data_IF_238783827970
#
_entry.id   IF_238783827970
#
_cell.length_a   1.000
_cell.length_b   1.000
_cell.length_c   1.000
_cell.angle_alpha   90.00
_cell.angle_beta   90.00
_cell.angle_gamma   90.00
#
_symmetry.space_group_name_H-M   'P 1'
#
loop_
_entity.id
_entity.type
_entity.pdbx_description
1 polymer ?
#
# COMPACT_ATOMS: atom_id res chain seq x y z
N UNK A 1 21.82 -6.66 0.95
CA UNK A 1 20.42 -7.52 1.53
C UNK A 1 19.32 -6.38 1.38
N UNK A 2 18.44 -6.61 1.05
CA UNK A 2 17.01 -5.67 0.85
C UNK A 2 16.78 -5.54 1.83
N UNK A 3 16.74 -4.34 2.68
CA UNK A 3 15.62 -3.83 3.44
C UNK A 3 14.49 -3.61 3.56
N UNK A 4 13.55 -4.39 4.05
CA UNK A 4 12.30 -3.90 3.73
C UNK A 4 11.10 -3.38 5.05
N UNK A 5 11.14 -2.46 5.16
CA UNK A 5 9.76 -2.21 6.18
C UNK A 5 8.57 -3.47 5.86
N UNK A 6 8.29 -4.39 6.51
CA UNK A 6 6.87 -5.26 6.99
C UNK A 6 5.88 -5.00 7.77
N UNK A 7 4.56 -4.72 7.09
CA UNK A 7 3.63 -4.06 7.81
C UNK A 7 2.77 -5.31 7.67
N UNK A 8 1.91 -5.69 8.94
CA UNK A 8 0.18 -6.88 8.83
C UNK A 8 -0.63 -5.27 9.58
N UNK A 9 -1.94 -5.74 9.05
CA UNK A 9 -2.88 -4.56 9.51
C UNK A 9 -4.31 -5.57 9.59
N UNK A 10 -4.78 -5.21 10.66
CA UNK A 10 -6.64 -5.57 10.82
C UNK A 10 -7.25 -4.46 11.05
N UNK A 11 -8.13 -4.11 9.55
CA UNK A 11 -8.97 -3.39 10.15
C UNK A 11 -10.26 -3.49 10.14
N UNK A 12 -11.09 -3.13 10.91
CA UNK A 12 -12.84 -3.75 11.58
C UNK A 12 -13.70 -2.41 11.27
N UNK A 13 -14.45 -3.09 10.31
CA UNK A 13 -15.75 -2.12 10.12
C UNK A 13 -17.03 -3.09 10.26
N UNK A 14 -18.13 -1.99 10.45
CA UNK A 14 -18.90 -2.51 11.05
C UNK A 14 -20.62 -2.48 9.97
N UNK A 15 -20.39 -1.23 9.55
CA UNK A 15 -21.75 -1.28 8.32
C UNK A 15 -20.30 -0.51 7.17
N UNK A 16 -20.37 -1.19 6.20
CA UNK A 16 -19.38 -0.85 4.76
C UNK A 16 -19.55 -1.27 3.76
N UNK A 17 -19.42 -0.75 2.74
CA UNK A 17 -19.10 -1.03 1.08
C UNK A 17 -18.32 -0.76 0.59
N UNK A 18 -16.98 -0.99 1.10
CA UNK A 18 -15.47 -0.15 0.91
C UNK A 18 -14.97 -0.34 -0.53
N UNK A 19 -15.64 -1.18 -1.56
CA UNK A 19 -15.39 -1.49 -2.85
C UNK A 19 -16.25 -2.34 -3.85
N UNK A 20 -16.94 -0.86 -4.40
CA UNK A 20 -17.94 -1.51 -5.37
C UNK A 20 -17.21 -2.40 -6.79
N UNK A 21 -18.19 -3.19 -7.00
CA UNK A 21 -18.12 -3.91 -8.34
C UNK A 21 -18.75 -3.39 -9.58
N UNK A 22 -19.46 -1.81 -9.49
CA UNK A 22 -20.62 -1.97 -10.57
C UNK A 22 -21.52 -2.26 -10.22
N UNK A 23 -22.57 -2.14 -11.49
CA UNK A 23 -23.97 -2.61 -11.09
C UNK A 23 -24.06 -3.68 -10.83
N UNK A 24 -24.98 -4.43 -9.95
CA UNK A 24 -25.13 -6.11 -9.79
C UNK A 24 -26.18 -6.69 -10.37
N UNK A 25 -25.51 -7.28 -11.22
CA UNK A 25 -26.28 -8.73 -12.45
C UNK A 25 -27.31 -9.12 -11.69
N UNK A 26 -27.18 -9.84 -10.03
CA UNK A 26 -27.96 -10.53 -9.93
C UNK A 26 -29.57 -10.32 -9.93
N UNK A 27 -29.42 -8.59 -9.68
CA UNK A 27 -30.89 -8.62 -9.57
C UNK A 27 -31.74 -8.41 -11.00
N UNK A 28 -33.08 -7.85 -10.77
CA UNK A 28 -33.68 -7.34 -12.10
C UNK A 28 -33.85 -5.80 -11.80
N UNK A 29 -33.37 -5.02 -10.53
CA UNK A 29 -33.31 -3.37 -10.39
C UNK A 29 -32.08 -2.67 -11.14
N UNK A 30 -32.05 -2.00 -11.58
CA UNK A 30 -31.20 -1.00 -12.67
C UNK A 30 -30.19 -0.42 -11.82
N UNK A 31 -30.59 0.23 -10.57
CA UNK A 31 -29.90 0.95 -9.41
C UNK A 31 -29.54 -0.18 -8.72
N UNK A 32 -29.28 -1.21 -8.68
CA UNK A 32 -28.49 -1.87 -7.72
C UNK A 32 -27.02 -2.09 -7.75
N UNK A 33 -26.35 -1.81 -6.77
CA UNK A 33 -24.46 -1.54 -6.77
C UNK A 33 -24.29 -2.47 -6.01
N UNK A 34 -23.08 -3.81 -6.59
CA UNK A 34 -22.81 -4.68 -5.68
C UNK A 34 -21.31 -4.50 -5.21
N UNK A 35 -21.14 -4.72 -4.19
CA UNK A 35 -19.37 -4.81 -3.50
C UNK A 35 -18.91 -6.16 -3.99
N UNK A 36 -17.37 -5.69 -4.03
CA UNK A 36 -16.37 -7.01 -4.51
C UNK A 36 -15.95 -7.70 -3.10
N UNK A 37 -16.54 -9.09 -3.87
CA UNK A 37 -16.13 -10.19 -2.60
C UNK A 37 -15.44 -11.42 -3.38
N UNK A 38 -14.87 -12.29 -2.80
CA UNK A 38 -13.58 -13.67 -3.39
C UNK A 38 -14.32 -14.53 -2.75
N UNK A 39 -14.48 -15.82 -3.71
CA UNK A 39 -14.47 -16.99 -3.09
C UNK A 39 -13.60 -17.60 -2.36
N UNK A 40 -13.62 -18.28 -1.54
CA UNK A 40 -12.59 -19.62 -1.26
C UNK A 40 -13.45 -20.47 -0.75
N UNK A 41 -13.16 -21.86 -1.17
CA UNK A 41 -13.51 -22.84 -0.95
C UNK A 41 -15.19 -22.93 -1.57
N UNK A 42 -16.13 -22.72 -0.63
CA UNK A 42 -17.64 -22.68 -0.82
C UNK A 42 -18.28 -21.26 -0.09
N UNK A 43 -17.38 -20.83 0.34
CA UNK A 43 -17.50 -19.36 1.33
C UNK A 43 -17.05 -17.97 0.88
N UNK A 44 -17.93 -16.96 0.52
CA UNK A 44 -17.43 -15.15 0.48
C UNK A 44 -16.89 -15.10 1.73
N UNK A 45 -15.81 -14.14 1.23
CA UNK A 45 -15.35 -13.66 1.28
C UNK A 45 -15.23 -11.37 1.15
N UNK A 46 -15.61 -10.60 1.89
CA UNK A 46 -15.33 -9.17 1.70
C UNK A 46 -14.10 -8.68 1.34
N UNK A 47 -13.99 -8.08 -0.09
CA UNK A 47 -12.51 -7.86 -0.62
C UNK A 47 -12.94 -6.43 -1.13
N UNK A 48 -11.19 -5.92 -0.53
CA UNK A 48 -10.89 -4.56 -1.67
C UNK A 48 -9.70 -5.01 -2.19
N UNK A 49 -9.62 -4.28 -3.24
CA UNK A 49 -8.59 -4.78 -4.06
C UNK A 49 -7.31 -3.83 -3.41
N UNK A 50 -6.12 -4.19 -3.71
CA UNK A 50 -4.92 -3.52 -3.59
C UNK A 50 -4.69 -2.29 -4.25
N UNK A 51 -5.22 -2.08 -5.12
CA UNK A 51 -5.19 -0.83 -6.26
C UNK A 51 -6.19 0.28 -5.55
N UNK A 52 -7.46 -0.55 -4.54
CA UNK A 52 -8.39 0.32 -4.18
C UNK A 52 -7.65 0.77 -2.96
N UNK A 53 -6.91 0.34 -2.11
CA UNK A 53 -6.16 0.19 -1.02
C UNK A 53 -4.99 1.79 -1.21
N UNK A 54 -4.47 1.83 -2.47
CA UNK A 54 -3.70 2.64 -2.73
C UNK A 54 -4.09 3.78 -2.38
N UNK A 55 -5.27 3.79 -3.63
CA UNK A 55 -5.74 5.09 -3.92
C UNK A 55 -6.10 5.77 -2.34
N UNK A 56 -6.98 5.23 -1.65
CA UNK A 56 -6.92 5.46 -0.15
C UNK A 56 -5.43 6.10 0.32
N UNK A 57 -5.07 5.67 0.61
CA UNK A 57 -3.29 5.90 0.76
C UNK A 57 -2.97 7.07 -0.13
N UNK A 58 -2.54 7.19 -1.53
CA UNK A 58 -2.20 8.44 -1.78
C UNK A 58 -3.22 9.43 -1.83
N UNK A 59 -4.28 9.41 -1.37
CA UNK A 59 -5.37 10.62 -0.75
C UNK A 59 -5.44 11.14 -0.20
N UNK A 60 -5.16 10.15 1.26
CA UNK A 60 -4.50 9.88 2.57
C UNK A 60 -3.28 10.99 2.48
N UNK A 61 -2.46 10.48 1.81
CA UNK A 61 -1.11 11.63 1.73
C UNK A 61 -1.13 12.71 1.07
N UNK A 62 -1.85 13.16 0.63
CA UNK A 62 -2.59 14.15 -0.68
C UNK A 62 -2.98 15.06 0.33
N UNK A 63 -4.00 14.68 1.30
CA UNK A 63 -4.85 15.60 2.40
C UNK A 63 -4.14 15.44 3.73
N UNK A 64 -3.77 14.88 4.22
CA UNK A 64 -3.07 15.11 5.31
C UNK A 64 -1.85 15.54 5.27
N UNK A 65 -0.78 15.25 4.47
CA UNK A 65 0.82 15.14 4.63
C UNK A 65 0.78 15.87 3.51
N UNK A 66 0.21 16.80 3.11
CA UNK A 66 0.79 17.66 1.71
C UNK A 66 1.41 17.32 0.70
N UNK A 67 1.08 16.04 0.38
CA UNK A 67 2.09 15.49 -0.92
C UNK A 67 1.52 15.24 -2.26
N UNK A 68 2.15 16.44 -3.05
CA UNK A 68 1.75 16.91 -4.43
C UNK A 68 1.88 15.48 -5.52
N UNK A 69 0.63 15.03 -5.47
CA UNK A 69 0.72 13.85 -6.43
C UNK A 69 0.93 14.46 -8.00
N UNK A 70 1.37 13.44 -8.82
CA UNK A 70 1.68 13.76 -10.06
C UNK A 70 0.11 13.54 -10.80
N UNK A 71 0.46 14.67 -11.80
CA UNK A 71 -0.73 14.69 -12.52
C UNK A 71 -1.36 13.78 -13.77
N UNK A 72 -2.13 13.11 -13.42
CA UNK A 72 -2.92 12.10 -14.36
C UNK A 72 -2.77 12.59 -15.89
N UNK A 73 -2.83 12.00 -16.58
CA UNK A 73 -2.48 12.23 -18.71
C UNK A 73 -3.69 10.98 -18.79
N UNK A 74 -5.10 11.53 -19.42
CA UNK A 74 -5.63 10.91 -20.28
C UNK A 74 -5.42 10.79 -21.15
N UNK A 75 -5.15 9.64 -22.34
CA UNK A 75 -5.06 9.41 -23.73
C UNK A 75 -5.96 8.49 -24.43
N UNK A 76 -6.93 8.69 -25.35
CA UNK A 76 -7.99 7.70 -25.69
C UNK A 76 -8.52 6.97 -24.48
N UNK A 77 -7.91 5.99 -24.35
CA UNK A 77 -8.50 4.66 -23.22
C UNK A 77 -7.38 3.90 -22.07
N UNK A 78 -6.69 4.91 -22.30
CA UNK A 78 -5.51 4.63 -21.14
C UNK A 78 -5.53 6.40 -20.48
N UNK A 79 -5.03 5.92 -18.96
CA UNK A 79 -4.42 7.44 -18.26
C UNK A 79 -2.93 6.75 -17.58
N UNK A 80 -2.25 7.78 -17.35
CA UNK A 80 -1.17 7.43 -16.69
C UNK A 80 -0.86 8.53 -15.90
N UNK A 81 0.43 8.56 -15.09
CA UNK A 81 1.04 9.51 -14.18
C UNK A 81 1.83 10.37 -15.30
N UNK A 82 2.30 11.29 -14.72
CA UNK A 82 3.52 12.33 -15.13
C UNK A 82 4.91 11.64 -15.59
N UNK A 83 5.00 10.43 -14.54
CA UNK A 83 6.33 9.71 -14.39
C UNK A 83 7.50 10.22 -14.41
N UNK A 84 7.42 10.94 -12.79
CA UNK A 84 8.49 12.04 -12.64
C UNK A 84 8.63 11.66 -11.02
N UNK A 85 9.33 10.63 -10.92
CA UNK A 85 9.59 10.01 -9.27
C UNK A 85 10.47 11.15 -8.58
N UNK A 86 11.08 12.19 -9.42
CA UNK A 86 12.27 12.76 -8.49
C UNK A 86 10.94 13.98 -8.37
N UNK A 87 10.01 14.92 -8.59
CA UNK A 87 9.32 15.62 -8.58
C UNK A 87 8.27 15.27 -7.67
N UNK A 88 7.56 14.36 -8.02
CA UNK A 88 6.18 13.53 -7.17
C UNK A 88 6.60 12.78 -6.34
N UNK A 89 6.03 12.57 -5.44
CA UNK A 89 6.49 11.23 -4.09
C UNK A 89 6.14 10.15 -4.24
N UNK A 90 4.32 10.62 -5.12
CA UNK A 90 3.83 9.16 -5.22
C UNK A 90 4.24 8.39 -6.40
N UNK A 91 4.90 9.21 -7.41
CA UNK A 91 5.60 8.82 -8.63
C UNK A 91 6.60 7.46 -8.45
N UNK A 92 7.44 8.00 -7.37
CA UNK A 92 8.20 7.42 -6.56
C UNK A 92 8.09 6.36 -5.95
N UNK A 93 7.28 6.21 -4.93
CA UNK A 93 6.77 5.24 -3.80
C UNK A 93 5.83 4.20 -4.65
N UNK A 94 4.88 4.76 -4.99
CA UNK A 94 3.63 3.26 -5.99
C UNK A 94 3.90 3.65 -7.08
N UNK A 95 5.05 3.76 -7.71
CA UNK A 95 5.07 3.11 -9.11
C UNK A 95 4.53 3.67 -9.96
N UNK A 96 5.19 3.51 -11.65
CA UNK A 96 3.96 4.12 -12.83
C UNK A 96 4.65 2.97 -13.59
N UNK A 97 3.73 3.22 -14.29
CA UNK A 97 4.29 2.60 -16.14
C UNK A 97 3.52 3.95 -17.27
N UNK A 98 4.28 4.62 -18.32
CA UNK A 98 4.19 5.51 -19.07
C UNK A 98 4.82 5.09 -20.23
N UNK A 99 4.07 4.80 -21.75
CA UNK A 99 4.26 4.74 -22.58
C UNK A 99 4.16 6.47 -23.48
N UNK A 100 5.62 6.80 -23.54
CA UNK A 100 5.57 8.30 -24.11
C UNK A 100 6.60 8.38 -25.75
N UNK A 101 6.21 9.21 -26.07
CA UNK A 101 7.02 9.57 -27.47
C UNK A 101 8.12 10.68 -27.39
N UNK A 102 9.72 10.22 -26.93
CA UNK A 102 10.56 11.10 -26.79
C UNK A 102 11.51 11.61 -27.79
N UNK A 103 11.51 12.80 -28.44
CA UNK A 103 12.94 12.78 -29.34
C UNK A 103 13.91 12.90 -29.02
N UNK A 104 14.66 11.78 -29.98
CA UNK A 104 16.18 11.38 -29.63
C UNK A 104 16.69 12.23 -30.94
N UNK A 105 18.01 12.73 -31.01
CA UNK A 105 18.72 12.90 -31.92
C UNK A 105 19.86 11.72 -32.14
N UNK A 106 19.55 11.45 -33.45
CA UNK A 106 20.28 9.74 -34.11
C UNK A 106 21.80 10.72 -34.04
N UNK A 107 22.54 9.77 -34.54
CA UNK A 107 24.21 9.99 -34.95
C UNK A 107 24.48 10.89 -35.62
N UNK A 108 23.88 11.27 -36.97
CA UNK A 108 23.47 12.51 -37.87
C UNK A 108 23.07 13.65 -37.93
N UNK A 109 22.43 13.69 -36.12
CA UNK A 109 21.72 15.15 -35.67
C UNK A 109 20.40 15.31 -35.80
N UNK A 110 19.60 14.56 -36.69
CA UNK A 110 18.37 14.09 -37.16
C UNK A 110 17.57 14.04 -35.99
N UNK A 111 16.42 15.20 -35.67
CA UNK A 111 15.69 14.76 -34.31
C UNK A 111 14.35 13.74 -35.22
N UNK A 112 14.63 12.38 -34.37
CA UNK A 112 13.85 11.36 -34.56
C UNK A 112 12.63 10.86 -32.79
N UNK A 113 11.45 10.77 -33.29
CA UNK A 113 10.25 10.43 -32.07
C UNK A 113 10.40 8.80 -32.16
N UNK A 114 11.12 8.68 -31.07
CA UNK A 114 10.71 7.42 -30.72
C UNK A 114 10.01 6.72 -29.38
N UNK A 115 9.17 5.95 -29.35
CA UNK A 115 8.43 5.28 -28.65
C UNK A 115 9.34 5.21 -27.21
N UNK A 116 9.12 5.39 -25.76
CA UNK A 116 10.30 5.26 -25.04
C UNK A 116 8.52 4.99 -23.52
N UNK A 117 9.23 3.61 -23.01
CA UNK A 117 8.21 3.23 -21.93
C UNK A 117 9.03 3.56 -20.54
N UNK A 118 8.55 4.31 -19.84
CA UNK A 118 9.24 4.56 -18.67
C UNK A 118 8.47 3.95 -17.48
N UNK A 119 8.99 2.83 -16.81
CA UNK A 119 8.24 2.34 -15.72
C UNK A 119 9.05 1.83 -14.01
N UNK A 120 8.38 1.74 -13.76
CA UNK A 120 8.69 1.88 -11.98
C UNK A 120 8.19 0.40 -11.20
N UNK A 121 9.04 -0.22 -10.84
CA UNK A 121 9.16 -1.28 -10.01
C UNK A 121 7.91 -0.61 -8.56
N UNK A 122 7.18 -0.20 -8.27
CA UNK A 122 6.85 0.54 -6.40
C UNK A 122 7.43 -0.18 -5.58
N UNK A 123 8.20 0.85 -5.14
CA UNK A 123 8.79 0.17 -3.69
C UNK A 123 7.74 -0.44 -2.51
N UNK A 124 6.11 0.60 -2.75
CA UNK A 124 5.43 0.33 -1.61
C UNK A 124 4.91 -0.94 -2.82
N UNK A 125 4.85 -2.22 -1.95
CA UNK A 125 3.98 -3.49 -2.05
C UNK A 125 2.97 -3.47 -1.08
N UNK A 126 1.46 -3.82 -1.56
CA UNK A 126 0.23 -4.48 -0.61
C UNK A 126 -0.28 -5.66 -1.04
N UNK A 127 -0.88 -5.99 -0.42
CA UNK A 127 -2.21 -7.19 -0.99
C UNK A 127 -2.89 -6.43 -0.87
N UNK A 128 -4.28 -7.19 -1.10
CA UNK A 128 -5.66 -6.73 -1.37
C UNK A 128 -6.06 -6.79 0.44
N UNK A 129 -7.07 -6.13 1.09
CA UNK A 129 -7.61 -6.25 2.46
C UNK A 129 -8.54 -7.41 1.93
N UNK A 130 -9.14 -8.14 2.99
CA UNK A 130 -9.36 -9.58 2.42
C UNK A 130 -10.20 -10.18 4.05
N UNK A 131 -11.69 -10.33 3.82
CA UNK A 131 -11.97 -10.52 5.76
C UNK A 131 -11.99 -11.69 6.08
N UNK A 132 -11.46 -11.55 7.08
CA UNK A 132 -10.05 -12.82 7.86
C UNK A 132 -11.48 -14.17 7.84
N UNK A 133 -12.63 -13.74 8.29
CA UNK A 133 -13.85 -14.43 8.09
C UNK A 133 -14.48 -14.91 6.85
N UNK A 134 -15.71 -15.48 7.07
CA UNK A 134 -16.49 -15.43 5.86
C UNK A 134 -17.68 -14.37 5.97
N UNK A 135 -18.19 -13.85 4.96
CA UNK A 135 -18.73 -12.56 5.39
C UNK A 135 -19.82 -12.43 5.12
N UNK A 136 -21.03 -12.27 5.63
CA UNK A 136 -22.16 -12.21 4.95
C UNK A 136 -22.81 -10.54 4.19
N UNK A 137 -22.69 -11.08 2.97
CA UNK A 137 -22.80 -9.75 2.72
C UNK A 137 -24.23 -9.32 2.52
N UNK A 138 -25.32 -8.46 2.66
CA UNK A 138 -26.53 -8.22 2.60
C UNK A 138 -26.99 -6.95 1.81
N UNK A 139 -27.77 -7.24 1.07
CA UNK A 139 -28.13 -6.10 -0.50
C UNK A 139 -29.77 -5.28 0.61
N UNK A 140 -29.27 -4.29 0.90
CA UNK A 140 -30.29 -2.97 1.98
C UNK A 140 -30.26 -2.28 0.98
N UNK A 141 -32.04 -1.53 0.58
CA UNK A 141 -32.35 -0.94 -0.18
C UNK A 141 -32.92 0.26 0.37
N UNK A 142 -33.13 1.22 -0.19
CA UNK A 142 -33.40 2.63 0.19
C UNK A 142 -34.24 3.32 -1.23
N UNK A 143 -34.93 4.43 -0.82
CA UNK A 143 -35.28 4.83 -2.26
C UNK A 143 -34.74 6.38 -1.88
N UNK A 144 -35.11 6.83 -3.24
CA UNK A 144 -34.67 8.20 -3.53
C UNK A 144 -35.94 9.22 -3.23
N UNK A 145 -36.32 10.20 -2.88
CA UNK A 145 -37.88 10.59 -1.97
C UNK A 145 -37.90 12.27 -2.75
N UNK A 146 -37.03 13.11 -3.30
CA UNK A 146 -36.16 14.44 -2.96
C UNK A 146 -36.48 14.57 -4.95
N UNK A 147 -37.80 14.02 -5.36
CA UNK A 147 -38.24 14.86 -6.54
C UNK A 147 -39.66 14.71 -6.45
N UNK A 148 -40.64 15.04 -7.32
CA UNK A 148 -42.05 14.89 -8.20
C UNK A 148 -42.33 13.13 -8.25
N UNK A 149 -43.14 12.77 -8.05
CA UNK A 149 -43.47 11.03 -8.36
C UNK A 149 -43.05 10.69 -7.29
N UNK A 150 -42.93 9.09 -7.98
CA UNK A 150 -43.19 8.11 -7.88
C UNK A 150 -41.63 7.99 -6.95
N UNK A 151 -41.27 7.10 -5.51
CA UNK A 151 -39.64 7.27 -5.07
C UNK A 151 -39.05 6.03 -6.05
N UNK A 152 -37.50 6.41 -6.38
CA UNK A 152 -37.07 5.63 -6.95
C UNK A 152 -36.01 4.32 -6.03
N UNK A 153 -36.25 3.58 -5.87
CA UNK A 153 -35.83 2.52 -5.09
C UNK A 153 -34.40 2.34 -5.64
N UNK A 154 -33.09 1.73 -4.59
CA UNK A 154 -32.05 1.88 -5.10
C UNK A 154 -31.33 0.31 -3.94
N UNK A 155 -30.53 -0.11 -4.35
CA UNK A 155 -29.99 -1.31 -3.55
C UNK A 155 -28.28 -1.19 -3.34
N UNK A 156 -27.80 -1.30 -2.43
CA UNK A 156 -26.58 -1.34 -1.81
C UNK A 156 -26.16 -2.75 -1.19
N UNK A 157 -24.87 -3.49 -1.57
CA UNK A 157 -24.49 -4.37 -0.83
C UNK A 157 -23.78 -4.15 0.38
N UNK A 158 -24.11 -4.20 1.66
CA UNK A 158 -23.26 -3.84 2.93
C UNK A 158 -22.64 -5.18 3.70
N UNK A 159 -22.00 -5.43 4.58
CA UNK A 159 -21.03 -6.36 5.24
C UNK A 159 -20.70 -5.42 6.45
N UNK A 160 -20.55 -6.47 7.85
CA UNK A 160 -19.40 -6.36 8.70
C UNK A 160 -18.22 -7.34 8.55
N UNK A 161 -17.04 -6.78 8.43
CA UNK A 161 -16.29 -7.56 8.53
C UNK A 161 -14.54 -7.05 9.39
N UNK A 162 -14.08 -8.09 9.95
CA UNK A 162 -12.92 -7.36 9.91
C UNK A 162 -11.58 -8.60 9.02
N UNK A 163 -10.81 -7.36 8.28
CA UNK A 163 -10.20 -7.47 7.17
C UNK A 163 -8.92 -7.78 7.40
N UNK A 164 -7.97 -8.31 6.95
CA UNK A 164 -6.47 -8.51 6.94
C UNK A 164 -5.87 -7.42 5.33
N UNK A 165 -4.80 -6.62 5.60
CA UNK A 165 -3.90 -6.25 4.85
C UNK A 165 -2.51 -6.73 4.96
N UNK A 166 -1.66 -6.68 3.87
CA UNK A 166 -0.01 -6.55 4.51
C UNK A 166 0.26 -5.77 3.28
N UNK A 167 1.59 -5.08 3.85
CA UNK A 167 2.49 -3.92 2.80
C UNK A 167 3.53 -4.40 2.92
N UNK A 168 4.84 -3.97 1.83
CA UNK A 168 6.18 -3.68 2.37
C UNK A 168 6.41 -2.55 1.49
N UNK A 169 7.70 -2.04 2.40
CA UNK A 169 8.60 -0.85 1.51
C UNK A 169 9.84 -1.38 1.55
N UNK A 170 10.38 -0.72 0.17
CA UNK A 170 11.91 -1.32 0.06
C UNK A 170 12.42 -0.17 0.14
N UNK A 171 13.43 -0.01 1.08
CA UNK A 171 14.15 1.11 1.67
C UNK A 171 14.98 1.50 1.16
N UNK A 172 15.50 0.62 0.52
CA UNK A 172 17.03 1.22 -0.65
C UNK A 172 16.27 1.29 -2.49
N UNK A 173 15.37 1.27 -2.55
CA UNK A 173 14.68 1.36 -3.86
C UNK A 173 13.32 3.04 -3.71
N UNK A 174 13.23 3.59 -2.34
CA UNK A 174 12.73 4.57 -2.04
C UNK A 174 13.30 5.80 -2.17
N UNK A 175 12.88 6.39 -3.26
CA UNK A 175 14.03 7.22 -3.75
C UNK A 175 15.68 7.31 -4.31
N UNK A 176 15.72 6.08 -4.92
CA UNK A 176 16.41 5.20 -5.92
C UNK A 176 15.92 4.82 -7.17
N UNK A 177 16.62 5.25 -8.19
CA UNK A 177 16.21 5.39 -9.57
C UNK A 177 17.41 4.63 -10.47
N UNK A 178 16.72 3.57 -10.98
CA UNK A 178 17.82 3.15 -12.02
C UNK A 178 17.35 3.47 -13.95
N UNK A 179 18.01 3.89 -14.84
CA UNK A 179 18.10 3.88 -16.24
C UNK A 179 17.95 2.41 -16.65
N UNK A 180 18.32 1.62 -16.41
CA UNK A 180 18.74 0.50 -16.95
C UNK A 180 17.36 0.17 -18.49
N UNK A 181 17.71 0.05 -19.62
CA UNK A 181 16.75 -0.42 -20.92
C UNK A 181 15.90 -2.10 -20.12
N UNK A 182 15.08 -2.00 -18.85
CA UNK A 182 14.40 -2.87 -18.62
C UNK A 182 13.12 -2.48 -18.31
N UNK A 183 12.11 -3.46 -18.59
CA UNK A 183 10.69 -3.34 -17.88
C UNK A 183 10.80 -3.05 -16.48
N UNK A 184 10.06 -2.06 -15.97
CA UNK A 184 10.03 -1.75 -14.30
C UNK A 184 11.32 -1.43 -13.40
N UNK A 185 12.56 -0.88 -14.23
CA UNK A 185 13.82 -0.87 -14.55
C UNK A 185 14.39 0.81 -14.98
N UNK A 186 13.64 1.00 -16.14
CA UNK A 186 13.83 2.43 -16.93
C UNK A 186 12.99 3.48 -15.94
N UNK A 187 13.43 3.75 -14.60
CA UNK A 187 12.74 4.96 -14.31
C UNK A 187 13.00 6.03 -15.05
N UNK A 188 14.06 6.58 -15.59
CA UNK A 188 14.18 7.83 -15.65
C UNK A 188 14.83 8.04 -17.53
N UNK A 189 14.68 8.86 -17.86
CA UNK A 189 14.93 9.23 -19.03
C UNK A 189 15.97 10.44 -18.98
N UNK A 190 16.32 11.20 -19.88
CA UNK A 190 17.60 11.62 -19.52
C UNK A 190 17.19 13.20 -19.32
N UNK A 191 16.13 13.66 -19.58
CA UNK A 191 15.39 15.29 -18.65
C UNK A 191 14.85 14.69 -17.20
N UNK A 192 14.92 13.47 -17.04
CA UNK A 192 14.81 13.29 -15.40
C UNK A 192 16.03 13.14 -14.55
N UNK A 193 16.93 12.30 -15.40
CA UNK A 193 18.28 12.13 -14.89
C UNK A 193 18.96 13.45 -14.39
N UNK A 194 18.76 14.68 -15.74
CA UNK A 194 19.21 15.96 -14.88
C UNK A 194 18.47 16.49 -13.67
N UNK A 195 17.49 16.59 -13.97
CA UNK A 195 17.05 16.90 -13.01
C UNK A 195 16.51 15.94 -11.40
N UNK A 196 17.29 14.66 -11.41
CA UNK A 196 17.32 14.37 -10.55
C UNK A 196 18.94 14.87 -9.88
N UNK A 197 20.27 15.27 -10.85
CA UNK A 197 21.55 15.90 -10.68
C UNK A 197 20.93 16.99 -9.66
N UNK A 198 19.92 17.77 -10.68
CA UNK A 198 20.05 19.32 -10.37
C UNK A 198 18.98 19.29 -8.96
N UNK A 199 18.76 18.23 -8.56
CA UNK A 199 18.31 18.15 -7.03
C UNK A 199 19.14 17.35 -6.21
N UNK A 200 20.30 17.43 -6.47
CA UNK A 200 21.50 16.95 -5.60
C UNK A 200 20.88 15.61 -5.39
N UNK A 201 20.79 14.69 -6.43
CA UNK A 201 21.01 13.05 -6.28
C UNK A 201 22.54 12.62 -6.66
N UNK A 202 23.00 11.70 -5.84
CA UNK A 202 23.79 11.06 -6.03
C UNK A 202 24.02 10.10 -6.74
N UNK A 203 24.86 10.33 -7.94
CA UNK A 203 24.88 9.03 -8.39
C UNK A 203 26.13 7.79 -8.09
N UNK A 204 25.53 6.12 -8.36
CA UNK A 204 26.07 5.68 -7.75
C UNK A 204 26.00 4.03 -8.58
N UNK A 205 26.71 3.36 -8.28
CA UNK A 205 27.14 1.66 -9.06
C UNK A 205 25.77 1.04 -8.31
N UNK A 206 25.30 0.69 -9.32
CA UNK A 206 24.00 -0.26 -8.90
C UNK A 206 25.04 -1.52 -8.78
N UNK A 207 24.90 -2.08 -7.61
CA UNK A 207 25.37 -3.36 -7.24
C UNK A 207 24.64 -4.86 -8.12
N UNK A 208 24.31 -4.95 -8.43
CA UNK A 208 23.21 -5.96 -8.94
C UNK A 208 23.10 -6.28 -10.75
N UNK A 209 23.63 -4.89 -11.49
CA UNK A 209 23.12 -4.77 -12.52
C UNK A 209 24.21 -4.17 -13.95
N UNK A 210 25.10 -4.65 -14.66
CA UNK A 210 25.89 -4.71 -15.28
C UNK A 210 25.59 -4.33 -16.68
N UNK A 211 26.81 -3.47 -17.28
CA UNK A 211 26.28 -3.30 -19.37
C UNK A 211 26.90 -4.77 -19.30
N UNK A 212 26.70 -4.54 -21.46
CA UNK A 212 27.43 -5.79 -21.96
C UNK A 212 29.32 -5.74 -21.80
N UNK A 213 29.82 -5.03 -21.19
CA UNK A 213 31.11 -4.87 -20.85
C UNK A 213 31.90 -5.10 -19.54
N UNK A 214 30.60 -5.35 -18.46
CA UNK A 214 30.40 -5.91 -17.52
C UNK A 214 30.93 -4.63 -16.23
N UNK A 215 30.91 -2.95 -16.92
CA UNK A 215 30.91 -2.41 -16.05
C UNK A 215 29.24 -2.22 -15.41
N UNK A 216 29.43 -1.46 -14.14
CA UNK A 216 28.14 -1.49 -13.32
C UNK A 216 27.30 -0.19 -13.59
N UNK A 217 25.99 -0.58 -13.28
CA UNK A 217 25.30 0.66 -14.45
C UNK A 217 24.95 1.67 -13.04
N UNK A 218 24.12 2.54 -13.64
CA UNK A 218 24.47 3.89 -12.36
C UNK A 218 23.24 4.06 -12.02
N UNK A 219 22.47 3.99 -10.87
CA UNK A 219 21.62 4.47 -10.10
C UNK A 219 21.93 6.01 -9.64
N UNK A 220 20.47 6.87 -9.43
CA UNK A 220 20.29 7.81 -9.03
C UNK A 220 19.71 7.96 -7.60
N UNK A 221 20.36 8.25 -6.66
CA UNK A 221 19.72 8.45 -5.53
C UNK A 221 19.51 9.86 -4.58
N UNK A 222 18.27 10.39 -4.26
CA UNK A 222 17.69 11.45 -3.82
C UNK A 222 18.44 11.28 -2.34
N UNK A 223 18.77 12.77 -1.89
CA UNK A 223 19.30 12.84 -0.81
C UNK A 223 18.67 12.10 0.67
N UNK A 224 19.06 11.76 1.39
CA UNK A 224 18.49 11.02 2.44
C UNK A 224 17.53 11.66 3.19
N UNK A 225 17.43 12.53 3.12
CA UNK A 225 16.25 13.77 3.95
C UNK A 225 14.94 13.36 3.28
N UNK A 226 14.89 13.55 1.81
CA UNK A 226 13.87 13.47 0.79
C UNK A 226 13.23 12.24 0.81
N UNK A 227 14.22 10.84 0.79
CA UNK A 227 13.92 9.58 1.07
C UNK A 227 13.22 9.34 2.33
N UNK A 228 13.65 9.49 3.53
CA UNK A 228 13.23 9.72 4.81
C UNK A 228 11.75 10.41 5.23
N UNK A 229 11.74 11.46 4.30
CA UNK A 229 10.05 12.03 4.73
C UNK A 229 9.30 11.08 3.53
N UNK A 230 9.64 10.51 2.71
CA UNK A 230 8.60 9.49 1.54
C UNK A 230 8.12 8.66 2.45
N UNK A 231 9.05 8.15 2.95
CA UNK A 231 8.74 6.54 3.65
C UNK A 231 7.78 6.94 5.15
N UNK A 232 8.60 7.83 5.49
CA UNK A 232 7.91 8.03 7.12
C UNK A 232 6.75 8.69 6.87
N UNK A 233 5.99 9.29 5.95
CA UNK A 233 4.99 9.95 5.62
C UNK A 233 3.70 8.62 5.57
N UNK A 234 4.67 7.82 4.31
CA UNK A 234 3.72 6.62 3.81
C UNK A 234 3.42 5.55 5.38
N UNK A 235 4.08 5.52 5.72
CA UNK A 235 3.87 4.11 6.87
C UNK A 235 2.93 5.47 8.02
N UNK A 236 3.59 6.57 7.79
CA UNK A 236 2.30 7.50 9.08
C UNK A 236 1.23 7.93 8.51
N UNK A 237 0.80 7.97 7.49
CA UNK A 237 -0.39 7.98 6.71
C UNK A 237 -1.41 6.65 7.55
N UNK A 238 -1.24 5.78 7.64
CA UNK A 238 -2.13 4.97 8.53
C UNK A 238 -2.65 4.75 9.92
N UNK A 239 -1.98 6.03 10.41
CA UNK A 239 -3.22 6.88 11.58
C UNK A 239 -3.54 7.12 11.13
N UNK A 240 -4.36 7.45 9.79
CA UNK A 240 -5.71 8.54 9.84
C UNK A 240 -5.72 8.21 7.74
N UNK A 241 -5.21 6.44 7.93
CA UNK A 241 -6.12 6.80 6.62
C UNK A 241 -7.48 6.44 6.32
N UNK A 242 -8.15 7.36 5.13
CA UNK A 242 -9.16 7.67 4.71
C UNK A 242 -9.68 7.07 3.78
N UNK A 243 -10.99 6.07 3.44
CA UNK A 243 -11.15 5.48 2.42
C UNK A 243 -12.80 4.94 1.93
N UNK A 244 -12.41 4.24 1.06
CA UNK A 244 -13.60 3.38 1.08
C UNK A 244 -15.36 4.26 0.50
N UNK A 245 -15.60 3.16 -0.83
CA UNK A 245 -17.19 4.03 -1.05
C UNK A 245 -17.96 3.74 -0.07
N UNK A 246 -19.15 4.66 -0.30
CA UNK A 246 -19.96 4.50 0.48
C UNK A 246 -19.83 5.34 1.99
N UNK A 247 -18.95 6.80 2.21
CA UNK A 247 -18.38 7.18 3.03
C UNK A 247 -19.05 8.18 3.91
N UNK A 248 -20.20 8.86 2.68
CA UNK A 248 -21.13 9.53 2.93
C UNK A 248 -22.18 9.30 3.66
N UNK A 249 -22.81 7.99 3.48
CA UNK A 249 -23.58 6.44 4.62
C UNK A 249 -23.09 6.43 5.46
N UNK A 250 -22.25 5.69 5.45
CA UNK A 250 -21.48 4.26 6.35
C UNK A 250 -20.71 4.94 7.51
N UNK A 251 -19.64 5.86 7.37
CA UNK A 251 -18.33 6.65 7.74
C UNK A 251 -17.32 5.71 8.24
N UNK A 252 -17.22 4.53 7.64
CA UNK A 252 -16.90 3.33 7.62
C UNK A 252 -14.77 3.66 8.29
N UNK A 253 -14.80 3.42 9.79
CA UNK A 253 -13.46 3.64 10.03
C UNK A 253 -12.27 2.52 9.39
N UNK A 254 -11.41 3.07 8.98
CA UNK A 254 -10.53 2.18 7.79
C UNK A 254 -9.22 2.48 8.45
N UNK A 255 -9.10 2.67 9.66
CA UNK A 255 -7.68 2.87 10.09
C UNK A 255 -7.62 1.66 10.57
N UNK A 256 -6.49 1.08 10.92
CA UNK A 256 -5.76 0.21 11.40
C UNK A 256 -6.41 -0.25 12.89
N UNK A 257 -7.00 -1.22 13.18
CA UNK A 257 -7.33 -2.12 14.55
C UNK A 257 -5.77 -2.27 15.61
N UNK A 258 -5.44 -3.39 14.45
CA UNK A 258 -4.02 -4.24 14.83
C UNK A 258 -3.13 -3.89 14.41
N UNK A 259 -2.08 -3.50 14.17
CA UNK A 259 -0.57 -3.54 13.11
C UNK A 259 0.39 -4.35 13.70
N UNK A 260 1.38 -4.86 13.19
CA UNK A 260 2.68 -5.33 13.11
C UNK A 260 3.47 -4.71 12.24
N UNK A 261 4.47 -4.16 12.33
CA UNK A 261 5.26 -3.46 12.03
C UNK A 261 6.64 -4.19 12.55
N UNK A 262 7.67 -3.95 11.37
CA UNK A 262 9.18 -4.81 11.72
C UNK A 262 9.75 -3.87 9.95
N UNK A 263 11.38 -4.38 10.52
CA UNK A 263 12.10 -4.16 9.15
C UNK A 263 12.72 -5.71 9.02
N UNK A 264 12.69 -5.98 8.29
CA UNK A 264 13.65 -7.37 7.35
C UNK A 264 14.39 -7.39 6.31
N UNK A 265 15.73 -7.66 6.34
CA UNK A 265 16.95 -7.84 5.43
C UNK A 265 16.17 -9.21 4.51
N UNK A 266 15.31 -9.15 4.17
CA UNK A 266 14.37 -9.69 3.19
C UNK A 266 13.36 -9.43 2.30
N UNK A 267 13.10 -9.67 1.35
CA UNK A 267 12.00 -8.80 0.51
C UNK A 267 10.41 -10.24 0.69
N UNK A 268 10.69 -11.48 1.49
CA UNK A 268 9.94 -12.00 1.64
C UNK A 268 8.71 -11.09 3.01
N UNK A 269 7.47 -11.27 2.90
CA UNK A 269 6.72 -10.74 3.68
C UNK A 269 5.86 -12.35 4.42
N UNK A 270 6.71 -12.74 5.66
CA UNK A 270 5.97 -13.72 6.81
C UNK A 270 5.11 -13.66 7.31
N UNK A 271 4.14 -12.57 7.36
CA UNK A 271 2.87 -12.10 8.60
C UNK A 271 1.19 -12.62 8.01
N UNK A 272 1.54 -13.42 6.35
CA UNK A 272 0.29 -13.62 5.94
C UNK A 272 -0.83 -14.62 7.32
N UNK A 273 -0.42 -15.65 7.81
CA UNK A 273 -0.97 -16.16 8.60
C UNK A 273 -1.25 -15.54 10.43
N UNK A 274 -0.71 -14.54 10.15
CA UNK A 274 -1.26 -13.55 11.88
C UNK A 274 -2.47 -13.64 12.31
N UNK A 275 -3.40 -13.62 11.29
CA UNK A 275 -4.89 -13.71 11.19
C UNK A 275 -5.63 -14.93 10.62
N UNK A 276 -6.30 -15.70 11.57
CA UNK A 276 -6.90 -16.87 11.03
C UNK A 276 -8.84 -16.81 12.18
N UNK A 277 -9.28 -17.43 11.02
CA UNK A 277 -10.89 -18.14 11.94
C UNK A 277 -10.55 -19.00 12.59
N UNK A 278 -11.60 -19.00 14.20
CA UNK A 278 -11.33 -19.41 15.08
C UNK A 278 -13.11 -20.22 14.87
N UNK A 279 -12.74 -21.33 15.71
CA UNK A 279 -14.01 -22.23 15.82
C UNK A 279 -15.60 -21.15 16.11
N UNK A 280 -15.74 -20.22 16.24
CA UNK A 280 -16.91 -19.56 16.14
C UNK A 280 -17.01 -18.72 14.93
N UNK A 281 -16.48 -18.77 13.96
CA UNK A 281 -16.26 -18.44 12.78
C UNK A 281 -15.67 -16.63 12.78
N UNK A 282 -15.34 -16.34 13.85
CA UNK A 282 -14.96 -15.47 13.99
C UNK A 282 -13.27 -15.07 13.85
N UNK A 283 -12.92 -13.53 13.10
CA UNK A 283 -11.33 -13.47 13.37
C UNK A 283 -10.80 -13.06 14.42
N UNK A 284 -9.95 -14.16 14.43
CA UNK A 284 -8.66 -14.00 15.79
C UNK A 284 -7.04 -14.10 14.88
N UNK A 285 -6.39 -13.04 15.97
CA UNK A 285 -5.41 -12.96 15.71
C UNK A 285 -4.15 -14.04 16.47
N UNK A 286 -3.46 -14.65 15.96
CA UNK A 286 -2.33 -15.71 16.85
C UNK A 286 -1.27 -15.26 17.26
N UNK A 287 -1.50 -14.62 18.18
CA UNK A 287 0.36 -14.88 18.71
C UNK A 287 0.95 -15.68 18.99
N UNK A 288 0.94 -16.88 19.06
CA UNK A 288 1.85 -17.97 18.72
C UNK A 288 2.37 -18.49 17.19
N UNK A 289 1.32 -18.05 16.71
CA UNK A 289 1.96 -17.71 15.00
C UNK A 289 2.97 -16.45 14.55
N UNK A 290 2.30 -15.71 15.75
CA UNK A 290 3.87 -14.10 15.55
C UNK A 290 5.02 -14.84 16.35
N UNK A 291 4.77 -15.46 17.00
CA UNK A 291 6.17 -15.55 18.23
C UNK A 291 6.89 -16.62 17.12
N UNK A 292 6.15 -17.17 16.75
CA UNK A 292 6.66 -18.40 15.61
C UNK A 292 7.69 -17.99 14.32
N UNK A 293 7.06 -16.76 14.03
CA UNK A 293 7.43 -15.81 12.85
C UNK A 293 8.72 -15.00 13.37
N UNK A 294 8.42 -14.47 14.55
CA UNK A 294 10.12 -13.76 15.15
C UNK A 294 11.17 -14.56 15.43
N UNK A 295 10.81 -15.77 16.10
CA UNK A 295 11.46 -16.69 16.23
C UNK A 295 12.29 -17.03 14.87
N UNK A 296 11.37 -17.67 13.60
CA UNK A 296 11.97 -18.39 12.70
C UNK A 296 13.22 -17.06 11.58
N UNK A 297 12.84 -15.75 11.43
CA UNK A 297 13.24 -14.77 11.13
C UNK A 297 14.33 -14.12 11.86
N UNK A 298 14.71 -14.63 13.47
CA UNK A 298 15.65 -13.90 14.36
C UNK A 298 16.86 -13.05 13.65
N UNK A 299 17.30 -13.79 13.00
CA UNK A 299 18.19 -13.32 12.10
C UNK A 299 18.09 -12.11 11.15
N UNK A 300 17.34 -12.09 10.36
CA UNK A 300 16.35 -11.14 9.79
C UNK A 300 15.62 -10.12 9.73
N UNK A 301 15.08 -10.16 11.02
CA UNK A 301 14.82 -8.89 11.90
C UNK A 301 15.58 -7.67 12.44
N UNK A 302 15.74 -6.53 11.42
CA UNK A 302 16.54 -5.28 12.39
C UNK A 302 16.14 -4.56 13.12
N UNK A 303 16.60 -4.81 14.22
CA UNK A 303 15.91 -3.89 15.71
C UNK A 303 15.02 -5.13 16.45
N UNK A 304 13.78 -3.96 16.47
CA UNK A 304 12.35 -4.86 16.98
C UNK A 304 11.17 -4.92 16.09
N UNK A 305 10.29 -5.79 17.01
CA UNK A 305 8.71 -5.86 16.35
C UNK A 305 8.23 -4.82 17.11
N UNK A 306 6.89 -4.50 16.48
CA UNK A 306 6.18 -3.25 17.11
C UNK A 306 4.93 -3.78 16.85
N UNK A 307 4.01 -3.94 18.09
CA UNK A 307 2.75 -4.13 17.78
C UNK A 307 1.97 -2.86 18.33
N UNK A 308 0.87 -2.62 17.77
CA UNK A 308 0.34 -1.47 18.19
C UNK A 308 -1.24 -2.41 17.93
N UNK A 309 -2.12 -1.73 18.81
CA UNK A 309 -3.72 -2.21 19.29
C UNK A 309 -4.53 -1.14 19.58
N UNK A 310 -5.76 -0.64 19.08
CA UNK A 310 -6.86 0.40 19.48
C UNK A 310 -7.24 -0.84 20.71
N UNK A 311 -7.69 0.09 22.01
CA UNK A 311 -8.53 -0.29 22.78
C UNK A 311 -9.44 -0.73 22.39
N UNK A 312 -10.59 -1.72 23.18
CA UNK A 312 -12.19 -2.19 22.19
C UNK A 312 -12.43 -3.01 20.97
N UNK A 313 -10.56 -3.56 20.62
CA UNK A 313 -10.86 -4.21 19.41
C UNK A 313 -10.36 -5.45 19.76
N UNK A 314 -10.26 -6.81 20.05
CA UNK A 314 -9.31 -7.97 20.59
C UNK A 314 -8.90 -7.95 21.96
N UNK A 315 -10.07 -7.19 23.06
CA UNK A 315 -9.18 -7.19 24.45
C UNK A 315 -8.82 -7.67 24.90
N UNK A 316 -9.15 -9.39 25.00
CA UNK A 316 -8.78 -10.39 25.29
C UNK A 316 -7.24 -10.63 25.30
N UNK A 317 -6.96 -10.35 24.28
CA UNK A 317 -5.28 -10.51 23.97
C UNK A 317 -4.23 -9.36 24.33
N UNK A 318 -5.13 -8.51 25.35
CA UNK A 318 -4.15 -7.44 25.78
C UNK A 318 -3.13 -7.61 27.31
N UNK A 319 -3.22 -8.40 27.81
CA UNK A 319 -2.45 -9.44 28.76
C UNK A 319 -1.26 -10.12 28.23
N UNK A 320 -1.84 -10.90 26.91
CA UNK A 320 -0.43 -11.68 26.58
C UNK A 320 0.20 -10.52 25.62
N UNK A 321 -0.36 -9.63 25.33
CA UNK A 321 0.50 -8.91 24.39
C UNK A 321 1.24 -8.07 25.42
N UNK A 322 1.12 -7.80 26.59
CA UNK A 322 1.81 -7.26 27.49
C UNK A 322 2.92 -8.09 28.28
N UNK A 323 2.50 -9.54 28.64
CA UNK A 323 3.60 -10.87 28.42
C UNK A 323 4.82 -10.45 27.52
N UNK A 324 4.41 -10.62 26.63
CA UNK A 324 4.92 -10.52 25.06
C UNK A 324 6.29 -9.40 25.02
N UNK A 325 5.98 -8.38 25.36
CA UNK A 325 6.45 -7.05 25.54
C UNK A 325 7.41 -6.88 26.74
N UNK A 326 7.75 -7.93 27.48
CA UNK A 326 8.69 -7.87 28.13
C UNK A 326 9.57 -8.34 27.69
N UNK A 327 9.98 -8.78 26.34
CA UNK A 327 11.25 -9.21 25.22
C UNK A 327 11.49 -7.54 24.89
N UNK A 328 12.51 -7.25 25.39
CA UNK A 328 13.30 -6.35 24.51
C UNK A 328 12.83 -6.02 22.81
N UNK A 329 13.02 -7.17 22.40
CA UNK A 329 12.88 -7.37 21.25
C UNK A 329 11.55 -6.65 20.06
N UNK A 330 10.47 -6.58 21.30
CA UNK A 330 9.20 -6.62 21.24
C UNK A 330 8.83 -5.40 21.73
N UNK A 331 7.79 -4.31 20.99
CA UNK A 331 7.21 -3.19 21.71
C UNK A 331 6.16 -3.50 21.41
N UNK A 332 5.24 -3.18 22.34
CA UNK A 332 3.43 -2.76 22.23
C UNK A 332 3.19 -1.70 22.67
N UNK A 333 2.33 -1.12 22.59
CA UNK A 333 1.17 0.27 22.25
C UNK A 333 0.19 0.67 21.50
N UNK A 334 -0.07 1.24 21.98
CA UNK A 334 -1.61 1.97 20.97
C UNK A 334 -0.65 2.13 19.49
N UNK A 335 -1.80 2.00 18.43
CA UNK A 335 -1.67 2.24 16.81
C UNK A 335 -0.52 3.11 16.47
N UNK A 336 -1.02 4.41 17.12
CA UNK A 336 0.13 5.60 16.79
C UNK A 336 1.45 5.50 17.76
N UNK A 337 1.15 4.81 18.71
CA UNK A 337 2.38 4.78 19.38
C UNK A 337 3.65 3.73 18.52
N UNK A 338 3.11 2.49 18.39
CA UNK A 338 3.88 1.53 17.78
C UNK A 338 4.73 1.74 16.09
N UNK A 339 3.51 2.84 15.33
CA UNK A 339 3.58 3.51 14.08
C UNK A 339 5.07 4.77 14.69
N UNK A 340 4.68 4.75 15.73
CA UNK A 340 5.74 6.38 15.74
C UNK A 340 7.21 6.10 16.31
N UNK A 341 6.78 4.77 16.98
CA UNK A 341 8.37 4.17 17.83
C UNK A 341 8.89 3.21 16.57
N UNK A 342 8.55 2.65 15.72
CA UNK A 342 8.88 2.12 14.30
C UNK A 342 9.73 2.83 14.01
N UNK A 343 9.00 4.27 13.57
CA UNK A 343 9.07 5.02 12.70
C UNK A 343 11.18 5.77 13.01
N UNK A 344 10.76 5.93 14.66
CA UNK A 344 12.33 6.41 14.85
C UNK A 344 13.51 5.43 14.74
N UNK A 345 12.84 4.34 14.78
CA UNK A 345 13.86 3.37 14.51
C UNK A 345 14.09 2.81 13.16
N UNK A 346 13.29 3.10 12.34
CA UNK A 346 13.03 2.72 10.57
C UNK A 346 14.73 3.96 9.91
N UNK A 347 14.39 4.81 10.68
CA UNK A 347 15.01 6.15 10.34
C UNK A 347 16.37 6.31 10.31
N UNK A 348 16.67 5.71 11.32
CA UNK A 348 18.09 5.04 11.55
C UNK A 348 18.79 3.98 10.44
N UNK A 349 18.07 3.27 10.18
CA UNK A 349 18.10 2.00 9.62
C UNK A 349 18.48 2.20 7.59
N UNK A 350 17.68 3.38 7.03
CA UNK A 350 18.02 4.03 6.13
C UNK A 350 19.29 4.38 5.57
N UNK A 351 19.66 4.24 3.91
CA UNK A 351 20.95 3.70 4.00
C UNK A 351 21.17 4.94 2.92
#
# INVERSE_FOLDING_TARGET
>A
MAKTVQGFVLIDVDVAALNNAGKDTSTTMDNAVATKKILKGNKWYAYVSGQAWRYWWRDTLKREFNWKLSPIVREKKTAFTQADPVTFPDDDIFGYMRAAKEEITDSKGKKKKQNITLTRVSPLKNSALISVAPTKIEKNWSSMTRHEGDAVPFGKDEYCATMKGMFSIALEQAGTFSSQERTGFKNLNEKLKNLAMDNNAEEMDDPFAMDAKGNPLKLYRLQKKTRLERIRDTVKALEVINGGAMQTNNMADVTPKLIVLTTLNSANHPFSHLAKINAAEKAEFSIPALKQVVQDYSDRIEGRVFIGRRMGFMDELEDDFKEYSTNDKIFYGSINQAIREYIKQMEMQIP
#
